data_IF_608018311797
#
_entry.id   IF_608018311797
#
_cell.length_a   1.000
_cell.length_b   1.000
_cell.length_c   1.000
_cell.angle_alpha   90.00
_cell.angle_beta   90.00
_cell.angle_gamma   90.00
#
_symmetry.space_group_name_H-M   'P 1'
#
loop_
_entity.id
_entity.type
_entity.pdbx_description
1 polymer ?
#
# COMPACT_ATOMS: atom_id res chain seq x y z
N UNK A 1 -5.92 -7.54 23.71
CA UNK A 1 -5.56 -6.66 24.65
C UNK A 1 -7.10 -6.47 25.61
N UNK A 2 -7.77 -6.25 25.01
CA UNK A 2 -9.61 -5.96 25.16
C UNK A 2 -9.59 -7.10 26.43
N UNK A 3 -9.55 -8.40 25.97
CA UNK A 3 -9.93 -9.84 26.74
C UNK A 3 -8.73 -10.03 27.64
N UNK A 4 -7.15 -9.53 27.70
CA UNK A 4 -6.13 -9.28 28.73
C UNK A 4 -6.61 -8.64 29.88
N UNK A 5 -7.10 -7.58 29.61
CA UNK A 5 -7.74 -6.62 30.38
C UNK A 5 -8.71 -6.93 31.66
N UNK A 6 -9.93 -8.11 30.81
CA UNK A 6 -10.77 -8.62 31.60
C UNK A 6 -9.81 -9.63 32.41
N UNK A 7 -9.48 -10.77 31.85
CA UNK A 7 -8.52 -11.52 32.13
C UNK A 7 -8.10 -11.28 34.01
N UNK A 8 -7.09 -10.57 33.52
CA UNK A 8 -6.72 -9.54 34.68
C UNK A 8 -7.17 -9.13 35.38
N UNK A 9 -8.69 -8.55 35.64
CA UNK A 9 -9.59 -7.97 36.48
C UNK A 9 -10.29 -9.24 37.39
N UNK A 10 -10.36 -10.27 36.00
CA UNK A 10 -11.06 -11.76 36.91
C UNK A 10 -10.35 -12.31 37.85
N UNK A 11 -8.93 -12.29 37.70
CA UNK A 11 -7.98 -12.82 38.57
C UNK A 11 -7.38 -11.78 39.71
N UNK A 12 -8.33 -10.67 39.95
CA UNK A 12 -7.96 -9.22 40.93
C UNK A 12 -6.83 -8.24 40.48
N UNK A 13 -6.34 -8.23 39.63
CA UNK A 13 -5.17 -7.41 39.06
C UNK A 13 -5.60 -6.19 38.52
N UNK A 14 -5.20 -5.18 38.37
CA UNK A 14 -5.34 -4.36 37.68
C UNK A 14 -5.32 -4.10 36.12
N UNK A 15 -6.66 -3.40 35.90
CA UNK A 15 -6.36 -3.81 34.41
C UNK A 15 -5.62 -2.80 33.44
N UNK A 16 -5.85 -2.04 33.91
CA UNK A 16 -5.09 -0.29 33.22
C UNK A 16 -3.52 -0.84 33.34
N UNK A 17 -2.85 -2.29 33.94
CA UNK A 17 -1.41 -2.37 33.56
C UNK A 17 -1.17 -2.44 31.66
N UNK A 18 -2.49 -3.24 31.56
CA UNK A 18 -2.48 -3.83 30.09
C UNK A 18 -2.65 -2.47 29.59
N UNK A 19 -1.22 -2.21 28.92
CA UNK A 19 -1.69 -1.07 27.14
C UNK A 19 -0.67 -1.57 26.40
N UNK A 20 -1.00 -0.87 25.24
CA UNK A 20 0.92 -1.05 24.09
C UNK A 20 1.21 -0.35 24.81
N UNK A 21 2.75 -0.92 24.98
CA UNK A 21 3.60 -0.07 25.07
C UNK A 21 4.52 0.13 24.04
N UNK A 22 4.23 0.08 22.82
CA UNK A 22 4.55 0.83 21.30
C UNK A 22 2.97 2.17 21.49
N UNK A 23 3.53 2.76 20.75
CA UNK A 23 2.53 3.75 19.81
C UNK A 23 1.90 2.69 18.79
N UNK A 24 0.15 2.53 18.90
CA UNK A 24 -0.49 2.11 18.27
C UNK A 24 -1.30 2.47 18.01
N UNK A 25 -1.59 2.78 16.45
CA UNK A 25 -2.68 3.60 15.39
C UNK A 25 -2.95 2.70 14.57
N UNK A 26 -4.62 2.47 14.90
CA UNK A 26 -5.61 2.00 14.29
C UNK A 26 -6.04 2.61 13.53
N UNK A 27 -5.94 2.84 11.91
CA UNK A 27 -6.61 3.31 10.52
C UNK A 27 -7.23 2.78 10.10
N UNK A 28 -8.89 3.40 10.09
CA UNK A 28 -9.86 2.25 8.97
C UNK A 28 -9.20 2.59 7.53
N UNK A 29 -9.08 1.41 7.04
CA UNK A 29 -8.48 1.26 5.80
C UNK A 29 -9.62 1.45 5.15
N UNK A 30 -9.06 1.91 3.64
CA UNK A 30 -9.56 2.04 2.66
C UNK A 30 -11.48 2.02 2.39
N UNK A 31 -12.38 1.17 3.17
CA UNK A 31 -12.83 0.42 3.18
C UNK A 31 -14.56 1.29 3.37
N UNK A 32 -14.64 2.69 3.31
CA UNK A 32 -16.08 3.39 2.79
C UNK A 32 -16.68 2.18 1.67
N UNK A 33 -17.29 1.23 1.33
CA UNK A 33 -17.97 0.86 0.53
C UNK A 33 -19.05 1.85 -0.08
N UNK A 34 -18.94 2.05 -1.28
CA UNK A 34 -19.33 3.14 -2.18
C UNK A 34 -20.54 2.62 -2.77
N UNK A 35 -21.57 3.19 -2.21
CA UNK A 35 -23.17 3.22 -2.34
C UNK A 35 -23.82 4.33 -3.20
N UNK A 36 -23.56 5.23 -2.37
CA UNK A 36 -23.63 6.22 -2.66
C UNK A 36 -23.06 7.24 -3.75
N UNK A 37 -23.39 7.28 -5.28
CA UNK A 37 -22.39 8.45 -5.83
C UNK A 37 -23.13 9.20 -6.69
N UNK A 38 -22.13 10.02 -7.44
CA UNK A 38 -22.87 10.99 -8.23
C UNK A 38 -23.95 12.22 -7.95
N UNK A 39 -23.08 12.18 -6.28
CA UNK A 39 -24.00 13.71 -6.10
C UNK A 39 -22.53 14.29 -4.75
N UNK A 40 -22.69 15.61 -4.89
CA UNK A 40 -22.49 16.18 -3.74
C UNK A 40 -22.34 16.08 -2.38
N UNK A 41 -23.17 14.81 -2.24
CA UNK A 41 -23.30 14.54 -0.48
C UNK A 41 -22.96 12.91 -0.26
N UNK A 42 -22.50 12.38 -1.50
CA UNK A 42 -22.44 10.90 -1.66
C UNK A 42 -21.03 10.29 -0.83
N UNK A 43 -20.23 10.98 -0.21
CA UNK A 43 -19.29 10.93 0.74
C UNK A 43 -20.01 10.69 2.09
N UNK A 44 -20.55 11.47 2.76
CA UNK A 44 -21.03 11.89 3.71
C UNK A 44 -22.08 10.54 3.98
N UNK A 45 -22.92 10.24 2.96
CA UNK A 45 -23.62 9.18 2.77
C UNK A 45 -23.53 7.86 3.22
N UNK A 46 -22.28 7.61 2.58
CA UNK A 46 -21.03 6.15 2.53
C UNK A 46 -20.82 6.10 3.98
N UNK A 47 -20.10 7.40 4.44
CA UNK A 47 -19.51 7.44 5.87
C UNK A 47 -20.98 7.18 6.56
N UNK A 48 -21.75 7.59 6.99
CA UNK A 48 -22.78 7.31 7.61
C UNK A 48 -23.54 5.55 7.56
N UNK A 49 -23.56 5.53 6.29
CA UNK A 49 -23.83 3.62 5.76
C UNK A 49 -22.64 2.63 6.31
N UNK A 50 -21.82 3.01 6.40
CA UNK A 50 -20.20 2.57 7.62
C UNK A 50 -20.36 2.64 8.72
N UNK A 51 -20.62 3.45 9.12
CA UNK A 51 -21.19 3.47 10.63
C UNK A 51 -22.28 2.75 10.79
N UNK A 52 -23.73 2.77 10.31
CA UNK A 52 -24.56 2.14 10.74
C UNK A 52 -24.08 0.95 10.30
N UNK A 53 -23.61 0.11 9.60
CA UNK A 53 -23.24 -1.26 9.57
C UNK A 53 -22.34 -1.99 10.52
N UNK A 54 -21.28 -1.13 10.80
CA UNK A 54 -20.07 -1.65 11.21
C UNK A 54 -20.39 -0.98 12.97
N UNK A 55 -21.41 -0.50 13.61
CA UNK A 55 -22.26 0.12 14.64
C UNK A 55 -20.74 -0.48 15.98
N UNK A 56 -21.06 -2.06 16.06
CA UNK A 56 -20.61 -2.65 17.23
C UNK A 56 -18.96 -2.60 16.97
N UNK A 57 -18.38 -2.64 15.74
CA UNK A 57 -17.04 -2.26 15.51
C UNK A 57 -16.51 -0.97 16.32
N UNK A 58 -17.16 -0.18 16.09
CA UNK A 58 -16.69 1.27 16.23
C UNK A 58 -16.85 1.90 17.54
N UNK A 59 -18.11 1.39 17.99
CA UNK A 59 -18.20 1.22 19.61
C UNK A 59 -16.93 0.72 20.12
N UNK A 60 -16.86 -0.28 19.44
CA UNK A 60 -15.36 -1.11 20.50
C UNK A 60 -14.24 -0.20 20.15
N UNK A 61 -13.78 0.33 18.95
CA UNK A 61 -12.57 0.89 19.01
C UNK A 61 -12.97 2.21 19.71
N UNK A 62 -14.14 2.90 19.75
CA UNK A 62 -13.95 4.07 20.90
C UNK A 62 -13.66 3.78 22.11
N UNK A 63 -14.19 2.47 22.49
CA UNK A 63 -14.20 2.51 24.12
C UNK A 63 -12.50 2.12 23.96
N UNK A 64 -11.88 1.35 23.46
CA UNK A 64 -10.50 1.44 23.12
C UNK A 64 -9.35 2.63 23.06
N UNK A 65 -9.87 3.43 22.30
CA UNK A 65 -9.21 4.68 22.30
C UNK A 65 -9.06 5.23 23.34
N UNK A 66 -10.50 5.01 24.55
CA UNK A 66 -10.46 5.88 25.60
C UNK A 66 -10.17 5.70 26.91
N UNK A 67 -9.80 4.22 26.38
CA UNK A 67 -8.99 3.23 27.48
C UNK A 67 -7.58 3.15 27.29
N UNK A 68 -7.44 2.90 26.69
CA UNK A 68 -5.72 2.37 26.65
C UNK A 68 -5.10 3.62 25.51
N UNK A 69 -4.23 3.84 26.72
CA UNK A 69 -3.00 5.29 27.16
C UNK A 69 -2.30 5.22 25.37
N UNK A 70 -1.85 4.66 24.86
CA UNK A 70 -1.03 4.42 24.16
C UNK A 70 -1.34 3.76 22.56
N UNK A 71 -3.11 4.03 22.11
CA UNK A 71 -3.79 3.81 21.23
C UNK A 71 -4.18 4.79 20.54
N UNK A 72 -4.40 4.76 19.32
CA UNK A 72 -5.31 6.19 18.44
C UNK A 72 -5.89 5.32 16.95
N UNK A 73 -7.38 5.96 16.97
CA UNK A 73 -7.89 5.32 15.89
C UNK A 73 -8.07 6.61 14.83
N UNK A 74 -7.55 6.43 13.68
CA UNK A 74 -7.96 6.94 12.80
C UNK A 74 -9.21 6.56 12.13
N UNK A 75 -10.71 7.82 12.08
CA UNK A 75 -11.87 7.18 11.56
C UNK A 75 -11.77 7.09 9.79
N UNK A 76 -13.21 6.22 9.60
CA UNK A 76 -13.50 6.03 8.35
C UNK A 76 -13.56 7.29 7.44
N UNK A 77 -13.11 7.10 5.92
CA UNK A 77 -12.89 8.55 5.18
C UNK A 77 -11.68 9.26 5.40
N UNK A 78 -10.96 8.85 5.74
CA UNK A 78 -9.97 9.89 6.52
C UNK A 78 -8.61 9.42 4.78
N UNK A 79 -8.33 8.09 4.52
CA UNK A 79 -7.68 7.87 4.12
C UNK A 79 -7.35 5.98 3.44
N UNK A 80 -6.77 6.02 3.05
CA UNK A 80 -5.85 4.66 2.54
C UNK A 80 -5.04 4.27 3.74
N UNK A 81 -5.00 3.46 4.44
CA UNK A 81 -3.99 3.36 5.77
C UNK A 81 -2.48 3.58 5.59
N UNK A 82 -1.59 3.04 4.86
CA UNK A 82 -0.54 3.90 4.42
C UNK A 82 0.24 4.83 3.71
N UNK A 83 -0.98 5.15 3.02
CA UNK A 83 -0.69 6.48 2.29
C UNK A 83 -0.68 7.62 3.71
N UNK A 84 -2.03 7.58 4.37
CA UNK A 84 -2.63 8.36 5.71
C UNK A 84 -0.93 8.07 6.70
N UNK A 85 -0.57 7.04 6.93
CA UNK A 85 0.62 6.48 7.56
C UNK A 85 2.19 7.81 7.12
N UNK A 86 2.46 7.49 5.92
CA UNK A 86 3.73 8.05 5.37
C UNK A 86 3.41 9.67 5.14
N UNK A 87 1.85 10.01 5.10
CA UNK A 87 1.58 11.51 5.10
C UNK A 87 1.52 12.14 6.02
N UNK A 88 1.34 11.35 7.11
CA UNK A 88 0.57 11.87 8.73
C UNK A 88 1.44 11.34 9.55
N UNK A 89 1.14 9.74 9.98
CA UNK A 89 2.02 8.90 11.10
C UNK A 89 3.06 8.92 11.50
N UNK A 90 4.11 8.47 10.74
CA UNK A 90 5.19 7.98 10.59
C UNK A 90 5.70 9.55 10.99
N UNK A 91 7.10 8.73 11.63
CA UNK A 91 7.79 9.94 11.95
C UNK A 91 8.81 9.83 11.35
N UNK A 92 9.68 9.17 11.18
CA UNK A 92 11.30 8.88 10.50
C UNK A 92 11.82 8.75 11.40
N UNK A 93 11.93 9.48 12.33
CA UNK A 93 12.86 9.55 13.37
C UNK A 93 12.20 10.33 14.91
N UNK A 94 11.97 9.05 15.42
CA UNK A 94 11.92 9.50 16.97
C UNK A 94 12.30 10.09 17.61
N UNK A 95 12.28 11.44 19.07
CA UNK A 95 12.19 11.56 19.65
C UNK A 95 11.15 11.56 21.24
N UNK A 96 12.17 10.65 21.83
CA UNK A 96 11.14 10.08 22.95
C UNK A 96 12.34 10.35 24.69
N UNK A 97 11.77 11.37 25.64
CA UNK A 97 12.78 11.81 26.58
C UNK A 97 14.20 12.54 25.93
N UNK A 98 14.28 12.97 25.02
CA UNK A 98 15.99 13.25 24.59
C UNK A 98 16.53 11.89 23.77
N UNK A 99 15.93 11.20 23.90
CA UNK A 99 16.34 10.13 23.09
C UNK A 99 15.85 9.94 21.58
N UNK A 100 16.96 10.16 20.61
CA UNK A 100 16.16 9.89 18.81
C UNK A 100 16.63 8.47 18.47
N UNK A 101 15.88 7.85 17.66
CA UNK A 101 15.94 6.90 17.01
C UNK A 101 15.01 6.43 15.89
N UNK A 102 15.08 5.45 15.19
CA UNK A 102 14.70 5.35 13.78
C UNK A 102 13.30 4.55 13.81
N UNK A 103 12.61 5.49 13.23
CA UNK A 103 11.11 4.36 13.10
C UNK A 103 11.31 3.12 12.67
N UNK A 104 10.52 2.33 13.09
CA UNK A 104 9.81 1.49 12.20
C UNK A 104 8.69 0.95 12.58
N UNK A 105 7.46 0.05 11.52
CA UNK A 105 6.31 0.26 11.60
C UNK A 105 6.15 -1.56 11.35
N UNK A 106 5.51 -1.70 12.38
CA UNK A 106 4.94 -3.62 11.95
C UNK A 106 3.21 -3.06 12.15
N UNK A 107 3.12 -3.70 10.98
CA UNK A 107 1.52 -3.67 10.42
C UNK A 107 1.02 -4.92 10.09
N UNK A 108 -0.22 -5.24 10.41
CA UNK A 108 -1.30 -6.12 10.19
C UNK A 108 -1.64 -5.98 8.36
N UNK A 109 -1.39 -5.31 7.88
CA UNK A 109 -1.71 -5.07 6.13
C UNK A 109 -0.75 -5.28 5.75
N UNK A 110 -0.44 -6.30 4.53
CA UNK A 110 0.57 -6.48 3.31
C UNK A 110 0.94 -5.55 2.63
N UNK A 111 0.50 -4.49 2.61
CA UNK A 111 0.77 -3.10 1.94
C UNK A 111 1.76 -1.91 3.10
N UNK A 112 2.59 -2.77 4.31
CA UNK A 112 2.92 -1.99 5.69
C UNK A 112 4.27 -1.32 5.03
N UNK A 113 4.62 -2.41 3.97
CA UNK A 113 6.14 -1.94 3.24
C UNK A 113 6.22 -1.20 2.02
N UNK A 114 4.98 0.32 1.99
CA UNK A 114 5.25 1.38 1.73
C UNK A 114 6.03 2.24 2.16
N UNK A 115 6.07 2.20 4.36
CA UNK A 115 6.74 2.78 4.61
C UNK A 115 8.60 3.28 3.91
N UNK A 116 8.65 1.82 3.73
CA UNK A 116 10.15 1.50 2.86
C UNK A 116 10.59 2.70 2.73
N UNK A 117 9.82 3.24 1.72
CA UNK A 117 10.02 4.46 0.61
C UNK A 117 9.92 5.54 1.39
N UNK A 118 10.07 5.68 2.68
CA UNK A 118 10.10 6.69 3.51
C UNK A 118 12.09 6.87 4.25
N UNK A 119 12.45 5.34 4.40
CA UNK A 119 13.30 5.08 4.80
C UNK A 119 12.89 4.29 5.89
N UNK A 120 11.86 4.43 6.19
CA UNK A 120 11.12 3.45 7.45
C UNK A 120 11.43 2.08 7.27
N UNK A 121 12.07 0.87 8.38
CA UNK A 121 11.69 -0.07 7.94
C UNK A 121 9.63 -0.73 8.61
N UNK A 122 9.47 -0.73 7.20
CA UNK A 122 7.70 -1.51 7.17
C UNK A 122 7.66 -2.29 7.21
N UNK A 123 7.43 -3.41 8.21
CA UNK A 123 6.83 -4.95 8.08
C UNK A 123 5.65 -5.32 8.27
N UNK A 124 4.78 -5.83 7.58
CA UNK A 124 3.75 -6.68 7.51
C UNK A 124 3.71 -7.87 8.04
N UNK A 125 2.75 -7.96 9.23
CA UNK A 125 2.94 -9.36 10.27
C UNK A 125 1.18 -10.00 10.13
N UNK A 126 0.83 -10.68 10.73
CA UNK A 126 -0.07 -10.87 11.34
C UNK A 126 -0.44 -10.82 12.10
N UNK A 127 -1.55 -10.81 13.03
CA UNK A 127 -2.56 -10.09 13.76
C UNK A 127 -1.82 -10.57 15.41
N UNK A 128 -0.97 -11.66 15.97
CA UNK A 128 -0.67 -12.41 16.60
C UNK A 128 0.66 -11.46 16.92
N UNK A 129 1.73 -11.76 16.01
CA UNK A 129 2.91 -10.86 15.99
C UNK A 129 2.54 -9.03 16.23
N UNK A 130 1.61 -8.35 15.60
CA UNK A 130 1.46 -7.57 16.21
C UNK A 130 0.56 -7.13 17.84
N UNK A 131 0.25 -7.81 17.93
CA UNK A 131 -0.36 -8.29 19.40
C UNK A 131 0.87 -8.14 20.52
N UNK A 132 1.74 -8.71 19.95
CA UNK A 132 3.24 -9.54 20.56
C UNK A 132 4.00 -7.84 20.74
N UNK A 133 4.30 -7.55 19.43
CA UNK A 133 4.64 -6.02 19.49
C UNK A 133 4.51 -5.07 20.51
N UNK A 134 2.72 -4.83 20.36
CA UNK A 134 2.55 -3.81 21.35
C UNK A 134 2.98 -4.02 22.61
N UNK A 135 2.95 -5.39 23.16
CA UNK A 135 3.00 -6.08 24.23
C UNK A 135 4.71 -5.82 24.61
N UNK A 136 5.42 -5.44 23.60
CA UNK A 136 6.85 -5.41 24.06
C UNK A 136 7.75 -6.50 24.19
N UNK A 137 7.01 -7.80 23.58
CA UNK A 137 7.44 -8.94 23.73
C UNK A 137 8.35 -9.39 22.08
N UNK A 138 9.41 -9.76 22.17
CA UNK A 138 10.46 -10.01 21.05
C UNK A 138 9.81 -11.16 20.22
N UNK A 139 9.91 -10.70 18.81
CA UNK A 139 9.85 -11.60 17.58
C UNK A 139 11.17 -12.57 17.41
N UNK A 140 11.58 -13.76 17.40
CA UNK A 140 12.86 -14.28 16.56
C UNK A 140 12.87 -14.51 15.50
N UNK A 141 13.36 -14.00 14.95
CA UNK A 141 13.50 -14.21 13.28
C UNK A 141 15.31 -14.86 12.97
N UNK A 142 15.55 -15.53 11.84
CA UNK A 142 16.66 -15.71 11.35
C UNK A 142 17.11 -13.97 10.58
N UNK A 143 18.66 -13.87 10.98
CA UNK A 143 19.22 -12.78 10.02
C UNK A 143 18.92 -13.14 8.69
N UNK A 144 18.09 -11.52 8.08
CA UNK A 144 17.77 -11.85 6.73
C UNK A 144 19.04 -11.82 5.35
N UNK A 145 19.38 -12.11 4.84
CA UNK A 145 20.27 -12.05 3.35
C UNK A 145 19.71 -10.36 3.11
N UNK A 146 20.53 -9.87 2.62
CA UNK A 146 20.03 -8.61 1.73
C UNK A 146 20.69 -8.46 0.66
N UNK A 147 19.94 -8.01 -0.30
CA UNK A 147 19.94 -7.83 -1.76
C UNK A 147 20.04 -6.67 -1.83
N UNK A 148 21.71 -5.97 -2.40
CA UNK A 148 21.40 -4.81 -2.61
C UNK A 148 20.69 -4.66 -4.11
N UNK A 149 20.08 -3.41 -4.18
CA UNK A 149 19.80 -3.44 -5.94
C UNK A 149 20.01 -1.92 -6.32
N UNK A 150 20.89 -1.88 -6.86
CA UNK A 150 22.06 -0.71 -7.65
C UNK A 150 20.78 -0.08 -8.67
N UNK A 151 20.47 1.17 -8.04
CA UNK A 151 19.53 2.29 -9.20
C UNK A 151 20.87 3.11 -10.39
N UNK A 152 20.82 2.85 -11.32
CA UNK A 152 21.94 4.47 -12.58
C UNK A 152 20.72 4.63 -13.31
N UNK A 153 21.23 5.41 -14.55
CA UNK A 153 20.82 6.19 -15.14
C UNK A 153 19.25 7.40 -14.48
N UNK A 154 18.61 8.09 -15.74
CA UNK A 154 17.39 8.62 -15.60
C UNK A 154 16.24 7.93 -16.45
N UNK A 155 14.96 8.35 -15.56
CA UNK A 155 14.14 7.78 -16.37
C UNK A 155 13.92 7.80 -17.40
N UNK A 156 13.51 7.67 -19.05
CA UNK A 156 13.25 8.36 -20.04
C UNK A 156 11.81 9.19 -20.31
N UNK A 157 11.92 9.82 -21.06
CA UNK A 157 10.63 10.65 -21.31
C UNK A 157 9.45 9.88 -21.98
N UNK A 158 8.31 9.98 -21.24
CA UNK A 158 7.25 8.92 -21.57
C UNK A 158 7.16 7.74 -20.96
N UNK A 159 8.31 7.25 -19.82
CA UNK A 159 8.29 6.27 -18.98
C UNK A 159 7.41 6.71 -17.93
N UNK A 160 6.45 5.82 -17.34
CA UNK A 160 5.86 6.43 -16.29
C UNK A 160 6.65 5.53 -15.06
N UNK A 161 6.12 5.76 -13.62
CA UNK A 161 6.22 5.63 -12.25
C UNK A 161 6.26 3.77 -12.37
N UNK A 162 4.77 3.63 -12.87
CA UNK A 162 4.19 2.34 -12.90
C UNK A 162 5.22 1.42 -13.83
N UNK A 163 5.90 1.76 -15.07
CA UNK A 163 6.65 1.13 -15.94
C UNK A 163 8.23 0.84 -15.07
N UNK A 164 8.50 1.95 -14.15
CA UNK A 164 9.96 1.37 -13.15
C UNK A 164 8.96 0.25 -12.43
N UNK A 165 8.14 0.92 -11.74
CA UNK A 165 7.56 -0.24 -10.74
C UNK A 165 7.46 -1.58 -11.00
N UNK A 166 7.59 -1.94 -12.48
CA UNK A 166 6.53 -3.09 -12.46
C UNK A 166 7.95 -3.82 -13.04
N UNK A 167 8.71 -3.25 -13.99
CA UNK A 167 10.44 -3.72 -13.87
C UNK A 167 11.05 -4.41 -12.90
N UNK A 168 11.37 -3.41 -11.94
CA UNK A 168 11.92 -3.74 -10.48
C UNK A 168 11.20 -5.00 -9.81
N UNK A 169 9.85 -5.06 -9.87
CA UNK A 169 9.10 -6.26 -9.47
C UNK A 169 9.14 -7.46 -9.98
N UNK A 170 9.65 -7.68 -11.71
CA UNK A 170 9.50 -8.30 -12.40
C UNK A 170 11.17 -8.72 -12.07
N UNK A 171 12.03 -8.30 -11.82
CA UNK A 171 13.63 -8.31 -11.59
C UNK A 171 13.95 -8.91 -10.20
N UNK A 172 12.95 -8.67 -9.51
CA UNK A 172 13.18 -8.98 -7.78
C UNK A 172 12.67 -10.61 -7.89
N UNK A 173 11.03 -10.47 -8.73
CA UNK A 173 10.75 -11.97 -8.70
C UNK A 173 11.25 -13.12 -9.03
N UNK A 174 12.28 -12.83 -10.17
CA UNK A 174 12.78 -13.50 -11.39
C UNK A 174 14.20 -13.53 -10.37
N UNK A 175 15.00 -12.86 -9.54
CA UNK A 175 15.94 -13.19 -8.95
C UNK A 175 15.41 -13.69 -7.41
N UNK A 176 14.24 -13.93 -6.78
CA UNK A 176 14.50 -14.69 -5.42
C UNK A 176 14.60 -14.00 -4.61
N UNK A 177 13.70 -12.89 -4.32
CA UNK A 177 13.99 -12.13 -2.71
C UNK A 177 12.85 -13.04 -1.76
N UNK A 178 12.30 -13.87 -1.62
CA UNK A 178 12.06 -14.70 -0.59
C UNK A 178 12.09 -14.63 0.97
N UNK A 179 11.95 -14.14 1.89
CA UNK A 179 12.95 -14.42 3.35
C UNK A 179 13.92 -13.40 2.99
N UNK A 180 14.57 -12.10 1.91
CA UNK A 180 15.54 -11.56 2.23
C UNK A 180 14.39 -9.92 2.34
N UNK A 181 15.67 -8.84 2.56
CA UNK A 181 16.00 -7.85 2.65
C UNK A 181 16.37 -7.30 1.00
N UNK A 182 15.76 -6.20 0.79
CA UNK A 182 16.20 -5.46 -0.40
C UNK A 182 16.48 -4.38 -0.25
N UNK A 183 17.73 -3.35 -0.59
CA UNK A 183 18.18 -2.41 -0.27
C UNK A 183 18.22 -1.56 -1.45
N UNK A 184 18.00 -0.24 -1.74
CA UNK A 184 17.74 0.25 -2.94
C UNK A 184 19.00 1.46 -2.61
N UNK A 185 20.34 1.49 -3.58
CA UNK A 185 21.30 2.30 -3.56
C UNK A 185 21.30 2.53 -5.04
N UNK A 186 22.54 3.57 -5.05
CA UNK A 186 22.82 4.62 -6.33
C UNK A 186 22.59 5.75 -6.72
N UNK A 187 23.13 6.39 -7.55
CA UNK A 187 22.90 7.53 -8.39
C UNK A 187 20.92 7.23 -8.31
N UNK A 188 20.76 6.55 -9.11
CA UNK A 188 19.70 6.60 -9.69
C UNK A 188 18.49 7.17 -8.98
N UNK A 189 18.57 6.25 -7.45
CA UNK A 189 17.53 6.54 -6.36
C UNK A 189 17.13 7.97 -6.51
N UNK A 190 17.72 9.14 -6.41
CA UNK A 190 17.24 10.54 -6.89
C UNK A 190 16.03 11.05 -7.07
N UNK A 191 16.20 10.12 -8.56
CA UNK A 191 15.21 10.03 -9.82
C UNK A 191 13.85 9.54 -9.62
N UNK A 192 14.06 9.00 -8.43
CA UNK A 192 12.46 8.27 -7.89
C UNK A 192 11.90 8.94 -7.09
N UNK A 193 10.78 9.89 -7.18
CA UNK A 193 9.99 10.70 -6.30
C UNK A 193 9.40 9.74 -4.98
N UNK A 194 9.45 10.34 -3.97
CA UNK A 194 9.16 9.44 -2.86
C UNK A 194 8.38 8.62 -3.13
N UNK A 195 7.13 9.01 -3.09
CA UNK A 195 5.44 8.60 -3.66
C UNK A 195 5.38 7.34 -4.25
N UNK A 196 6.40 7.36 -5.42
CA UNK A 196 6.92 5.72 -6.28
C UNK A 196 8.14 5.39 -5.64
N UNK A 197 8.92 5.50 -4.74
CA UNK A 197 9.42 4.90 -3.17
C UNK A 197 8.82 3.85 -3.08
N UNK A 198 7.64 4.76 -2.43
CA UNK A 198 6.85 4.17 -1.46
C UNK A 198 5.40 2.91 -2.27
N UNK A 199 5.42 3.31 -4.06
CA UNK A 199 4.71 1.90 -4.55
C UNK A 199 5.78 1.00 -4.89
N UNK A 200 6.86 0.87 -5.38
CA UNK A 200 8.02 0.21 -5.11
C UNK A 200 7.83 -0.67 -3.98
N UNK A 201 8.38 -0.63 -2.43
CA UNK A 201 7.58 -1.10 -1.39
C UNK A 201 6.79 -1.85 -1.16
N UNK A 202 5.62 -0.97 -1.60
CA UNK A 202 4.33 -1.53 -1.36
C UNK A 202 4.16 -2.74 -2.41
N UNK A 203 4.85 -2.91 -3.24
CA UNK A 203 4.89 -4.27 -4.21
C UNK A 203 5.59 -5.63 -3.76
N UNK A 204 6.46 -5.62 -2.53
CA UNK A 204 7.28 -6.09 -1.81
C UNK A 204 6.26 -7.58 -1.34
N UNK A 205 5.01 -7.51 -1.20
CA UNK A 205 4.61 -9.10 -1.37
C UNK A 205 4.59 -9.70 -2.38
N UNK A 206 4.55 -8.64 -3.49
CA UNK A 206 4.19 -9.28 -5.02
C UNK A 206 5.32 -9.79 -5.40
N UNK A 207 6.63 -9.45 -5.36
CA UNK A 207 7.60 -10.08 -5.76
C UNK A 207 8.60 -10.85 -4.71
N UNK A 208 7.71 -10.89 -3.27
CA UNK A 208 8.10 -11.43 -1.94
C UNK A 208 9.21 -11.19 -1.14
N UNK A 209 10.01 -9.80 -1.12
CA UNK A 209 10.69 -9.85 0.38
C UNK A 209 9.75 -9.60 1.13
N UNK A 210 10.41 -9.43 2.35
CA UNK A 210 9.90 -9.17 3.79
C UNK A 210 10.13 -7.48 4.14
N UNK A 211 11.01 -6.61 3.19
CA UNK A 211 11.00 -5.17 3.15
C UNK A 211 12.13 -4.99 2.01
N UNK A 212 11.77 -3.82 1.34
CA UNK A 212 12.18 -3.30 0.36
C UNK A 212 12.81 -1.64 0.67
N UNK A 213 13.47 -0.86 1.49
CA UNK A 213 14.16 -0.09 1.43
C UNK A 213 14.53 1.33 0.64
N UNK A 214 14.18 1.82 1.37
CA UNK A 214 14.72 3.52 0.35
C UNK A 214 15.71 3.60 1.42
N UNK A 215 16.97 4.18 1.19
CA UNK A 215 17.25 5.29 2.20
C UNK A 215 17.02 6.63 2.47
N UNK A 216 17.54 7.38 3.32
CA UNK A 216 16.62 9.03 3.83
C UNK A 216 17.76 9.96 2.81
N UNK A 217 17.16 10.82 2.13
CA UNK A 217 17.67 11.95 1.46
C UNK A 217 16.90 12.91 1.11
N UNK A 218 17.24 13.95 0.26
CA UNK A 218 16.93 15.42 0.19
C UNK A 218 14.94 15.09 -0.33
N UNK A 219 15.05 13.64 -1.45
CA UNK A 219 13.47 13.76 -1.24
C UNK A 219 12.41 13.06 -0.47
N UNK A 220 13.01 12.49 0.64
CA UNK A 220 12.51 12.40 1.84
C UNK A 220 12.50 13.79 2.60
N UNK A 221 13.24 14.33 2.80
CA UNK A 221 13.39 15.73 3.00
C UNK A 221 12.14 16.43 2.56
N UNK A 222 11.83 16.73 0.99
CA UNK A 222 10.79 17.36 0.55
C UNK A 222 9.96 16.85 0.56
N UNK A 223 9.78 15.73 1.24
CA UNK A 223 7.98 15.16 1.18
C UNK A 223 7.72 15.54 2.51
N UNK A 224 8.54 14.96 3.43
CA UNK A 224 8.30 16.15 4.79
C UNK A 224 7.82 16.96 4.66
N UNK A 225 8.81 18.20 3.98
CA UNK A 225 8.18 19.38 3.75
C UNK A 225 6.33 19.33 3.29
N UNK A 226 6.11 18.87 2.15
CA UNK A 226 5.21 18.60 1.38
C UNK A 226 4.05 18.19 2.49
N UNK A 227 4.18 17.20 3.12
CA UNK A 227 3.34 16.54 3.75
C UNK A 227 2.97 17.42 5.28
N UNK A 228 3.61 18.69 5.39
CA UNK A 228 3.39 19.57 6.79
C UNK A 228 3.77 19.22 8.27
N UNK A 229 5.27 18.02 8.44
CA UNK A 229 5.67 18.14 9.19
C UNK A 229 6.25 18.79 9.39
N UNK A 230 6.47 19.65 11.22
CA UNK A 230 7.16 20.50 11.55
C UNK A 230 8.79 20.89 10.97
N UNK A 231 9.40 21.81 10.85
CA UNK A 231 10.60 22.27 10.88
C UNK A 231 11.86 21.39 11.89
N UNK A 232 11.41 21.85 13.09
CA UNK A 232 11.63 21.14 14.30
C UNK A 232 12.59 19.14 13.81
N UNK A 233 10.86 18.62 13.16
CA UNK A 233 10.99 16.82 12.89
C UNK A 233 11.97 16.80 11.80
N UNK A 234 11.50 17.73 11.07
CA UNK A 234 12.67 17.54 9.46
C UNK A 234 14.05 17.85 9.90
N UNK A 235 14.17 18.69 11.08
CA UNK A 235 15.95 18.97 11.22
C UNK A 235 16.45 18.05 11.73
N UNK A 236 15.53 17.26 12.98
CA UNK A 236 15.45 16.25 13.19
C UNK A 236 16.41 15.01 12.64
N UNK A 237 15.16 14.60 11.97
CA UNK A 237 15.73 13.56 10.33
C UNK A 237 16.56 13.70 10.01
N UNK A 238 17.05 14.68 9.33
CA UNK A 238 18.14 15.10 8.64
C UNK A 238 19.21 15.05 9.37
N UNK A 239 19.54 15.61 10.96
CA UNK A 239 20.80 15.20 11.53
C UNK A 239 20.97 14.16 11.98
N UNK A 240 19.79 13.19 12.37
CA UNK A 240 20.31 12.14 12.53
C UNK A 240 20.26 10.99 11.94
N UNK A 241 19.93 11.25 10.38
CA UNK A 241 20.09 10.25 9.08
C UNK A 241 21.92 10.44 9.11
N UNK A 242 22.25 11.75 8.65
CA UNK A 242 23.94 11.98 8.81
C UNK A 242 24.49 11.68 9.70
N UNK A 243 23.84 11.58 10.88
CA UNK A 243 25.02 11.41 11.87
C UNK A 243 25.32 9.76 12.09
N UNK A 244 23.89 8.90 12.03
CA UNK A 244 23.85 7.64 11.70
C UNK A 244 24.37 7.20 10.80
N UNK A 245 24.93 7.58 9.59
CA UNK A 245 24.78 6.86 8.06
C UNK A 245 23.90 6.67 7.65
N UNK A 246 22.62 6.95 7.69
CA UNK A 246 21.47 6.41 6.78
C UNK A 246 21.29 7.23 5.94
N UNK A 247 21.66 8.26 5.96
CA UNK A 247 21.87 9.89 4.34
C UNK A 247 22.34 9.25 3.21
N UNK A 248 21.62 9.20 1.97
CA UNK A 248 22.41 8.96 1.18
C UNK A 248 23.11 10.04 0.62
N UNK A 249 24.40 9.62 0.65
CA UNK A 249 25.84 10.55 0.21
C UNK A 249 26.29 10.18 -1.27
N UNK A 250 26.02 11.17 -2.11
CA UNK A 250 26.51 10.65 -3.55
C UNK A 250 27.32 10.36 -4.16
N UNK A 251 28.43 10.06 -2.82
CA UNK A 251 30.15 9.33 -3.45
C UNK A 251 30.38 8.96 -1.89
N UNK A 252 29.77 8.15 -1.85
CA UNK A 252 29.70 6.87 -0.49
C UNK A 252 30.07 5.57 -0.95
N UNK A 253 31.02 5.39 -0.22
CA UNK A 253 31.54 3.71 -0.89
C UNK A 253 30.17 2.96 -0.29
N UNK A 254 30.37 2.59 -1.32
CA UNK A 254 28.62 1.58 -1.72
C UNK A 254 29.36 0.02 -0.21
N UNK A 255 27.92 -0.20 0.12
CA UNK A 255 28.01 -1.22 1.10
C UNK A 255 28.78 -2.87 0.43
N UNK A 256 28.68 -3.54 1.18
CA UNK A 256 28.84 -5.05 0.87
C UNK A 256 27.35 -5.88 1.05
N UNK A 257 26.91 -6.33 0.02
CA UNK A 257 25.72 -6.59 0.65
C UNK A 257 25.53 -8.45 0.15
N UNK A 258 25.05 -9.55 0.46
CA UNK A 258 24.67 -10.72 -0.07
C UNK A 258 24.68 -11.11 -1.16
N UNK A 259 24.18 -9.89 -1.77
CA UNK A 259 23.53 -10.76 -3.06
C UNK A 259 23.66 -9.10 -4.16
N UNK A 260 23.66 -8.91 -5.16
CA UNK A 260 23.75 -7.97 -5.72
C UNK A 260 22.54 -7.92 -7.23
N UNK A 261 21.95 -6.87 -7.32
CA UNK A 261 20.94 -6.30 -8.67
C UNK A 261 21.43 -4.77 -9.04
N UNK A 262 20.99 -4.50 -10.70
CA UNK A 262 21.47 -3.21 -11.26
C UNK A 262 20.39 -3.31 -12.27
N UNK A 263 19.58 -1.92 -12.37
CA UNK A 263 19.17 -1.34 -13.23
C UNK A 263 19.47 0.08 -13.38
N UNK A 264 19.96 0.27 -15.04
CA UNK A 264 19.56 1.49 -15.65
C UNK A 264 18.34 1.91 -15.67
N UNK A 265 17.79 2.72 -15.52
CA UNK A 265 16.19 3.10 -15.57
C UNK A 265 16.61 4.24 -16.92
N UNK A 266 17.38 4.47 -17.72
CA UNK A 266 17.32 4.77 -19.04
C UNK A 266 16.80 3.46 -19.98
N UNK A 267 16.73 1.98 -19.41
CA UNK A 267 16.37 1.01 -20.16
C UNK A 267 15.03 0.66 -20.15
N UNK A 268 14.61 1.28 -18.59
CA UNK A 268 13.16 1.35 -18.57
C UNK A 268 12.47 1.26 -19.95
N UNK A 269 10.78 0.45 -20.23
CA UNK A 269 10.27 0.62 -21.11
C UNK A 269 8.95 0.93 -20.83
N UNK A 270 7.90 1.49 -21.42
CA UNK A 270 6.08 1.62 -21.08
C UNK A 270 6.22 -0.01 -21.19
N UNK A 271 5.33 -0.86 -20.53
CA UNK A 271 4.91 -1.64 -19.73
C UNK A 271 3.26 -2.14 -19.09
N UNK A 272 2.56 -3.41 -18.83
CA UNK A 272 1.41 -3.55 -18.45
C UNK A 272 1.35 -4.65 -17.25
N UNK A 273 1.35 -4.28 -16.29
CA UNK A 273 1.00 -5.71 -15.46
C UNK A 273 0.28 -6.63 -16.17
N UNK A 274 0.39 -8.00 -16.15
CA UNK A 274 0.27 -9.35 -16.54
C UNK A 274 -1.04 -9.73 -16.00
N UNK A 275 -2.11 -10.67 -16.66
CA UNK A 275 -3.55 -10.62 -16.39
C UNK A 275 -3.42 -11.36 -15.14
N UNK A 276 -2.41 -12.39 -14.50
CA UNK A 276 -2.58 -12.75 -13.57
C UNK A 276 -2.04 -12.45 -12.35
N UNK A 277 -0.77 -11.70 -12.69
CA UNK A 277 0.02 -10.91 -11.56
C UNK A 277 0.52 -10.09 -11.60
N UNK A 278 0.83 -8.80 -11.06
CA UNK A 278 1.54 -7.49 -11.33
C UNK A 278 2.72 -7.96 -11.79
N UNK A 279 3.67 -8.66 -11.26
CA UNK A 279 5.15 -9.17 -11.76
C UNK A 279 5.37 -9.81 -12.71
N UNK A 280 3.92 -10.65 -13.48
CA UNK A 280 3.94 -10.80 -14.87
C UNK A 280 4.10 -9.82 -16.04
N UNK A 281 5.09 -9.08 -16.02
CA UNK A 281 5.40 -7.72 -17.38
C UNK A 281 4.97 -8.14 -18.36
N UNK A 282 4.30 -7.17 -19.03
CA UNK A 282 4.19 -7.23 -20.75
C UNK A 282 4.94 -5.55 -21.67
N UNK A 283 5.45 -5.99 -21.86
CA UNK A 283 5.95 -4.56 -22.64
C UNK A 283 4.91 -3.94 -23.70
N UNK A 284 4.25 -2.64 -23.67
CA UNK A 284 3.20 -2.75 -24.00
C UNK A 284 3.27 -2.49 -25.38
N UNK A 285 4.16 -2.22 -26.13
CA UNK A 285 4.73 -3.19 -27.97
C UNK A 285 4.30 -4.64 -28.13
N UNK A 286 4.06 -5.35 -27.03
CA UNK A 286 4.32 -6.78 -27.20
C UNK A 286 2.28 -7.32 -26.51
N UNK A 287 1.75 -6.09 -26.03
CA UNK A 287 0.58 -6.18 -25.55
C UNK A 287 -1.01 -6.97 -26.23
N UNK A 288 -0.69 -6.47 -27.66
CA UNK A 288 -1.89 -7.06 -28.52
C UNK A 288 -1.64 -8.57 -28.69
N UNK A 289 -0.52 -9.13 -29.20
CA UNK A 289 0.27 -10.24 -29.60
C UNK A 289 0.05 -11.09 -28.08
N UNK A 290 0.31 -10.77 -26.54
CA UNK A 290 0.46 -11.27 -25.91
C UNK A 290 -1.02 -11.92 -25.65
N UNK A 291 -1.85 -10.74 -25.37
CA UNK A 291 -3.35 -10.60 -25.53
C UNK A 291 -3.99 -12.14 -26.17
N UNK A 292 -3.61 -11.96 -27.54
CA UNK A 292 -4.51 -12.79 -28.28
C UNK A 292 -3.73 -14.58 -27.67
N UNK A 293 -2.42 -14.56 -27.36
CA UNK A 293 -2.23 -15.84 -27.34
C UNK A 293 -2.46 -16.24 -25.81
N UNK A 294 -2.88 -15.57 -24.95
CA UNK A 294 -3.39 -15.94 -23.82
C UNK A 294 -4.90 -15.77 -23.81
N UNK A 295 -5.84 -15.08 -24.68
CA UNK A 295 -7.33 -14.90 -24.84
C UNK A 295 -8.11 -16.11 -24.38
N UNK A 296 -7.63 -17.64 -25.10
CA UNK A 296 -7.86 -19.16 -25.25
C UNK A 296 -7.86 -19.25 -23.88
N UNK A 297 -6.77 -19.26 -23.02
CA UNK A 297 -6.75 -19.30 -21.38
C UNK A 297 -7.63 -19.25 -20.65
N UNK A 298 -8.52 -18.18 -21.15
CA UNK A 298 -9.88 -17.32 -20.24
C UNK A 298 -11.06 -17.36 -21.10
N UNK A 299 -11.36 -18.00 -22.20
CA UNK A 299 -12.38 -18.22 -23.10
C UNK A 299 -12.94 -19.95 -22.25
N UNK A 300 -13.66 -19.87 -21.08
CA UNK A 300 -14.21 -20.92 -20.36
C UNK A 300 -15.85 -21.27 -20.83
N UNK A 301 -15.70 -20.69 -22.26
CA UNK A 301 -17.42 -20.86 -22.53
C UNK A 301 -17.49 -22.36 -23.65
N UNK A 302 -16.56 -23.38 -22.77
CA UNK A 302 -17.12 -24.47 -23.76
C UNK A 302 -17.91 -25.28 -22.74
N UNK A 303 -18.26 -24.94 -21.24
CA UNK A 303 -19.10 -25.97 -20.53
C UNK A 303 -20.90 -25.11 -19.99
N UNK A 304 -20.84 -23.85 -20.76
CA UNK A 304 -22.34 -23.43 -20.40
C UNK A 304 -22.81 -22.65 -21.61
N UNK A 305 -23.92 -23.44 -22.62
CA UNK A 305 -24.44 -23.02 -23.71
C UNK A 305 -25.77 -21.74 -23.13
N UNK A 306 -24.89 -20.61 -23.22
CA UNK A 306 -25.96 -19.27 -22.97
C UNK A 306 -25.12 -18.64 -24.36
N UNK A 307 -26.13 -18.54 -25.11
CA UNK A 307 -26.51 -17.53 -26.63
C UNK A 307 -25.23 -16.35 -25.75
N UNK A 308 -24.84 -15.42 -26.59
CA UNK A 308 -24.41 -14.11 -26.06
C UNK A 308 -25.63 -13.39 -26.44
N UNK A 309 -26.48 -12.79 -25.30
CA UNK A 309 -27.30 -11.52 -25.21
C UNK A 309 -26.93 -10.51 -25.92
N UNK A 310 -27.58 -10.56 -27.16
CA UNK A 310 -26.99 -9.25 -27.77
C UNK A 310 -28.23 -8.16 -26.62
N UNK A 311 -26.77 -7.59 -26.62
CA UNK A 311 -27.60 -5.48 -25.80
C UNK A 311 -28.12 -5.23 -26.99
N UNK A 312 -29.41 -4.68 -26.48
CA UNK A 312 -30.04 -3.91 -27.35
C UNK A 312 -29.44 -2.49 -27.13
N UNK A 313 -29.42 -1.61 -28.56
CA UNK A 313 -28.59 -0.60 -28.24
C UNK A 313 -29.55 0.50 -27.70
N UNK A 314 -29.31 0.48 -26.37
CA UNK A 314 -29.41 1.26 -25.38
C UNK A 314 -28.78 2.79 -25.48
N UNK A 315 -29.56 3.71 -25.80
CA UNK A 315 -29.58 4.92 -26.15
C UNK A 315 -28.90 5.89 -25.40
N UNK A 316 -27.74 6.64 -25.51
CA UNK A 316 -27.04 6.93 -24.45
C UNK A 316 -27.91 8.03 -23.56
N UNK A 317 -29.14 9.00 -23.95
CA UNK A 317 -30.15 9.44 -23.50
C UNK A 317 -31.07 8.70 -22.22
N UNK A 318 -31.19 7.23 -22.50
CA UNK A 318 -32.16 6.48 -21.93
C UNK A 318 -30.97 5.70 -20.79
N UNK A 319 -29.94 5.90 -20.62
CA UNK A 319 -29.11 5.24 -19.72
C UNK A 319 -28.69 6.41 -19.02
N UNK A 320 -28.66 8.01 -19.28
CA UNK A 320 -28.71 9.07 -18.44
C UNK A 320 -30.01 9.16 -17.73
N UNK A 321 -31.09 8.86 -18.42
CA UNK A 321 -32.49 8.93 -17.57
C UNK A 321 -32.86 7.77 -16.56
N UNK A 322 -32.40 6.54 -16.78
CA UNK A 322 -32.26 5.64 -15.86
C UNK A 322 -31.40 5.42 -14.71
N UNK A 323 -30.23 6.25 -14.87
CA UNK A 323 -29.04 6.63 -13.62
C UNK A 323 -29.86 8.19 -12.48
N UNK A 324 -30.41 9.13 -13.22
CA UNK A 324 -31.05 9.43 -12.53
C UNK A 324 -32.48 8.98 -12.01
N UNK A 325 -32.95 8.42 -12.39
CA UNK A 325 -34.80 7.46 -11.96
C UNK A 325 -34.50 6.73 -10.38
N UNK A 326 -32.79 6.51 -10.97
CA UNK A 326 -32.45 5.25 -9.78
C UNK A 326 -31.68 5.37 -8.82
N UNK A 327 -31.31 6.90 -8.52
CA UNK A 327 -30.91 7.52 -7.14
C UNK A 327 -30.94 7.57 -5.89
N UNK A 328 -32.83 7.04 -5.84
CA UNK A 328 -33.55 7.02 -4.84
C UNK A 328 -33.99 5.41 -4.15
N UNK A 329 -33.01 4.63 -4.82
CA UNK A 329 -33.55 2.83 -4.83
C UNK A 329 -32.63 2.15 -5.03
N UNK A 330 -31.39 2.77 -4.55
CA UNK A 330 -30.35 2.03 -4.67
C UNK A 330 -30.12 1.40 -3.65
N UNK A 331 -30.56 0.95 -2.07
CA UNK A 331 -30.47 0.88 -0.96
C UNK A 331 -31.12 -0.22 -1.20
N UNK A 332 -31.85 -0.50 -2.25
CA UNK A 332 -33.63 -1.78 -2.21
C UNK A 332 -32.81 -3.09 -3.21
N UNK A 333 -31.81 -3.12 -4.32
CA UNK A 333 -31.28 -3.45 -5.57
C UNK A 333 -29.91 -4.22 -5.47
N UNK A 334 -29.29 -4.15 -4.26
CA UNK A 334 -27.97 -4.88 -4.06
C UNK A 334 -27.91 -6.28 -4.22
N UNK A 335 -29.08 -6.94 -3.68
CA UNK A 335 -29.39 -8.69 -4.28
C UNK A 335 -29.81 -8.74 -5.73
N UNK A 336 -28.30 -9.22 -6.57
CA UNK A 336 -28.83 -9.64 -7.72
C UNK A 336 -28.07 -8.94 -9.03
N UNK A 337 -27.39 -8.10 -8.70
CA UNK A 337 -26.59 -7.19 -9.76
C UNK A 337 -25.33 -8.21 -10.55
N UNK A 338 -26.07 -9.91 -11.06
CA UNK A 338 -24.96 -9.87 -12.50
C UNK A 338 -24.22 -9.21 -13.02
N UNK A 339 -23.03 -9.30 -13.04
CA UNK A 339 -22.78 -7.94 -14.26
C UNK A 339 -22.67 -8.55 -15.66
N UNK A 340 -23.95 -8.32 -16.59
CA UNK A 340 -24.31 -8.18 -17.57
C UNK A 340 -23.28 -7.73 -18.71
N UNK A 341 -22.64 -9.29 -19.43
CA UNK A 341 -22.02 -8.87 -20.58
C UNK A 341 -21.93 -7.63 -21.48
N UNK A 342 -21.26 -6.52 -21.38
CA UNK A 342 -21.95 -5.57 -22.69
C UNK A 342 -21.27 -5.50 -24.01
N UNK A 343 -21.83 -6.22 -24.52
CA UNK A 343 -21.27 -6.35 -26.32
C UNK A 343 -20.60 -5.27 -26.41
N UNK A 344 -19.26 -4.48 -26.48
CA UNK A 344 -18.87 -3.20 -27.14
C UNK A 344 -18.30 -3.96 -28.88
N UNK A 345 -19.53 -2.75 -29.84
CA UNK A 345 -18.86 -2.97 -30.83
C UNK A 345 -17.41 -1.78 -31.58
N UNK A 346 -16.65 -2.43 -31.98
CA UNK A 346 -15.71 -1.57 -32.17
C UNK A 346 -16.18 -0.68 -33.43
N UNK A 347 -15.43 0.57 -33.08
CA UNK A 347 -16.11 1.99 -34.06
C UNK A 347 -15.51 1.50 -35.65
N UNK A 348 -14.45 0.57 -35.36
CA UNK A 348 -13.76 0.35 -36.69
C UNK A 348 -14.29 -0.78 -37.12
N UNK A 349 -15.09 -1.32 -38.05
CA UNK A 349 -15.77 -2.77 -38.34
C UNK A 349 -14.37 -4.11 -38.77
N UNK A 350 -13.94 -4.33 -37.83
CA UNK A 350 -13.16 -5.90 -37.90
C UNK A 350 -13.99 -7.07 -36.73
N UNK A 351 -13.93 -8.05 -37.45
CA UNK A 351 -14.60 -9.14 -36.88
C UNK A 351 -13.52 -9.53 -35.97
#
# INVERSE_FOLDING_TARGET
LATMREAVSTLGGNPDQVNPLNPAEMVIDHSVIIEAFGSTDAIDKNVEIEYQRNEERYQFLRWGAENFSNFRVVPPGTGIVHQVNIEYLSRVVFDNEGLAYPDTCIGTDSHTTMENGLGILGWGVGGIEAEAAMLGQPVSMLIPRVVGFKLTGEIPTGVTATDVVLTITEMLREHGVVQKFVEFYGNGVKEIPLANRATIGNMSPEFGSTCAIFPIDEETINYLHLTGRSQEDIDRVEAYAKAQGMWLEQDAEEAEYSEYLELDLSTVVPSIAGPKRPQDRILLSESKDTFRKQLPDYNTAGEGTSEPVRAEKVDAVSYNESWAAHGESAAEGAEGRASKPVIVESPKGGE
#
